data_IF_463328049924
#
_entry.id   IF_463328049924
#
_cell.length_a   1.000
_cell.length_b   1.000
_cell.length_c   1.000
_cell.angle_alpha   90.00
_cell.angle_beta   90.00
_cell.angle_gamma   90.00
#
_symmetry.space_group_name_H-M   'P 1'
#
loop_
_entity.id
_entity.type
_entity.pdbx_description
1 polymer ?
#
# COMPACT_ATOMS: atom_id res chain seq x y z
N UNK A 1 18.30 -1.16 -10.85
CA UNK A 1 17.36 -0.85 -9.71
C UNK A 1 18.01 -0.21 -8.73
N UNK A 2 17.42 1.29 -8.71
CA UNK A 2 17.31 2.01 -7.35
C UNK A 2 16.30 2.03 -6.44
N UNK A 3 17.03 2.09 -5.12
CA UNK A 3 16.52 2.50 -3.71
C UNK A 3 14.78 3.48 -4.03
N UNK A 4 13.89 2.72 -3.05
CA UNK A 4 12.66 4.28 -2.94
C UNK A 4 13.54 5.75 -2.44
N UNK A 5 14.77 5.61 -2.15
CA UNK A 5 15.11 6.86 -0.92
C UNK A 5 15.98 7.34 -2.45
N UNK A 6 16.56 7.00 -3.43
CA UNK A 6 16.96 7.65 -4.51
C UNK A 6 16.35 8.13 -5.32
N UNK A 7 14.81 7.50 -5.42
CA UNK A 7 13.76 8.33 -6.22
C UNK A 7 13.31 8.96 -5.59
N UNK A 8 13.22 9.27 -4.54
CA UNK A 8 13.05 10.52 -3.51
C UNK A 8 13.71 11.42 -3.87
N UNK A 9 15.20 11.62 -3.81
CA UNK A 9 16.02 12.34 -4.30
C UNK A 9 15.95 12.75 -5.15
N UNK A 10 15.43 12.19 -6.17
CA UNK A 10 15.54 12.46 -7.75
C UNK A 10 14.35 13.53 -7.94
N UNK A 11 12.76 12.99 -7.65
CA UNK A 11 12.14 13.27 -7.88
C UNK A 11 11.19 14.58 -7.56
N UNK A 12 10.50 15.46 -8.21
CA UNK A 12 9.83 16.62 -8.18
C UNK A 12 9.09 16.74 -6.52
N UNK A 13 9.52 17.35 -5.96
CA UNK A 13 8.77 17.26 -3.88
C UNK A 13 7.44 17.51 -4.22
N UNK A 14 6.88 18.85 -5.06
CA UNK A 14 5.87 19.50 -5.36
C UNK A 14 5.09 18.57 -6.12
N UNK A 15 5.45 17.85 -7.43
CA UNK A 15 4.48 16.99 -8.09
C UNK A 15 3.99 16.02 -6.93
N UNK A 16 5.17 15.26 -6.46
CA UNK A 16 4.84 14.17 -5.28
C UNK A 16 3.50 14.60 -4.47
N UNK A 17 3.82 15.65 -3.79
CA UNK A 17 2.99 16.40 -3.00
C UNK A 17 1.35 16.63 -3.97
N UNK A 18 1.69 17.15 -5.07
CA UNK A 18 0.13 17.15 -5.98
C UNK A 18 -0.24 16.13 -5.79
N UNK A 19 -0.07 14.53 -6.11
CA UNK A 19 -0.65 13.56 -6.39
C UNK A 19 -0.87 13.01 -5.30
N UNK A 20 -0.14 13.01 -4.15
CA UNK A 20 -0.67 12.59 -3.15
C UNK A 20 -1.66 12.99 -2.87
N UNK A 21 -1.87 14.31 -2.72
CA UNK A 21 -3.15 14.71 -2.37
C UNK A 21 -4.48 14.98 -2.93
N UNK A 22 -4.06 14.56 -4.28
CA UNK A 22 -5.05 13.68 -5.51
C UNK A 22 -5.52 12.62 -5.21
N UNK A 23 -4.81 11.85 -5.00
CA UNK A 23 -4.92 10.12 -4.52
C UNK A 23 -5.57 10.05 -3.08
N UNK A 24 -4.88 10.53 -1.94
CA UNK A 24 -5.41 10.38 -0.52
C UNK A 24 -6.18 11.16 0.82
N UNK A 25 -6.03 12.65 -0.08
CA UNK A 25 -6.30 13.29 0.36
C UNK A 25 -7.23 13.51 1.38
N UNK A 26 -8.46 12.86 1.35
CA UNK A 26 -9.78 12.60 1.20
C UNK A 26 -9.78 11.75 2.75
N UNK A 27 -9.43 10.91 2.96
CA UNK A 27 -8.73 10.01 3.76
C UNK A 27 -8.47 11.12 5.04
N UNK A 28 -8.08 12.02 5.42
CA UNK A 28 -7.28 13.21 6.24
C UNK A 28 -8.21 14.46 6.16
N UNK A 29 -9.54 14.70 5.61
CA UNK A 29 -10.56 15.42 4.95
C UNK A 29 -11.47 15.30 5.98
N UNK A 30 -11.83 13.48 6.25
CA UNK A 30 -13.00 13.18 7.23
C UNK A 30 -12.92 12.76 8.51
N UNK A 31 -11.16 12.86 8.77
CA UNK A 31 -11.49 12.84 10.30
C UNK A 31 -11.02 14.16 11.11
N UNK A 32 -10.69 15.13 10.02
CA UNK A 32 -10.55 16.25 10.86
C UNK A 32 -11.65 17.46 10.83
N UNK A 33 -12.78 17.22 9.36
CA UNK A 33 -13.56 17.88 9.50
C UNK A 33 -14.75 18.31 10.77
N UNK A 34 -14.72 16.83 11.91
CA UNK A 34 -15.35 16.92 12.79
C UNK A 34 -14.59 17.92 13.73
N UNK A 35 -13.20 17.98 13.85
CA UNK A 35 -12.39 19.48 14.92
C UNK A 35 -13.03 20.86 14.30
N UNK A 36 -13.87 21.23 13.68
CA UNK A 36 -14.29 22.96 13.36
C UNK A 36 -13.26 23.34 12.57
N UNK A 37 -12.48 22.93 11.80
CA UNK A 37 -11.58 22.94 10.55
C UNK A 37 -12.03 23.13 9.56
N UNK A 38 -11.92 24.22 8.45
CA UNK A 38 -11.64 24.44 7.12
C UNK A 38 -11.31 23.10 6.14
N UNK A 39 -11.75 22.82 5.49
CA UNK A 39 -10.88 22.30 4.58
C UNK A 39 -9.69 22.55 3.77
N UNK A 40 -9.60 23.73 4.04
CA UNK A 40 -8.28 24.50 3.55
C UNK A 40 -7.21 24.35 4.54
N UNK A 41 -7.94 24.71 5.51
CA UNK A 41 -7.02 24.64 6.84
C UNK A 41 -6.39 23.18 6.96
N UNK A 42 -6.96 22.23 6.90
CA UNK A 42 -6.49 21.03 6.64
C UNK A 42 -5.90 20.24 5.81
N UNK A 43 -6.01 20.99 4.49
CA UNK A 43 -5.14 21.02 3.17
C UNK A 43 -4.25 21.71 3.20
N UNK A 44 -3.92 22.72 4.01
CA UNK A 44 -2.35 23.56 3.76
C UNK A 44 -1.74 22.69 5.22
N UNK A 45 -2.56 22.10 6.11
CA UNK A 45 -1.57 21.11 7.12
C UNK A 45 -0.83 20.27 6.49
N UNK A 46 -2.05 19.57 6.05
CA UNK A 46 -1.35 18.15 5.42
C UNK A 46 -0.20 18.17 4.41
N UNK A 47 -0.13 19.00 3.19
CA UNK A 47 0.63 19.77 2.62
C UNK A 47 2.08 19.97 3.01
N UNK A 48 1.44 20.88 4.01
CA UNK A 48 3.31 21.47 5.22
C UNK A 48 3.64 19.74 5.87
N UNK A 49 2.62 19.06 6.20
CA UNK A 49 3.42 17.75 7.25
C UNK A 49 4.14 16.74 6.18
N UNK A 50 3.37 16.66 4.89
CA UNK A 50 3.76 15.37 3.64
C UNK A 50 5.12 16.22 3.36
N UNK A 51 5.10 17.48 3.32
CA UNK A 51 6.87 18.57 2.59
C UNK A 51 7.83 17.69 3.64
N UNK A 52 7.87 17.90 4.68
CA UNK A 52 8.79 18.08 5.87
C UNK A 52 8.86 16.55 6.22
N UNK A 53 8.18 15.68 6.32
CA UNK A 53 7.92 13.66 5.84
C UNK A 53 8.78 13.77 4.33
N UNK A 54 8.64 13.93 3.81
CA UNK A 54 9.24 13.56 2.27
C UNK A 54 10.97 14.10 2.99
N UNK A 55 11.24 15.27 3.07
CA UNK A 55 12.28 15.95 3.65
C UNK A 55 13.16 14.65 4.59
N UNK A 56 12.67 14.60 5.15
CA UNK A 56 12.97 13.35 6.43
C UNK A 56 13.34 12.20 5.62
N UNK A 57 12.41 11.45 4.62
CA UNK A 57 12.62 10.21 4.17
C UNK A 57 14.01 10.10 3.11
N UNK A 58 14.06 11.24 2.60
CA UNK A 58 15.20 11.53 1.55
C UNK A 58 16.57 11.86 2.04
N UNK A 59 16.69 12.04 3.85
CA UNK A 59 17.98 11.90 4.42
C UNK A 59 18.56 10.73 5.46
N UNK A 60 17.10 10.29 5.87
CA UNK A 60 17.03 8.92 6.82
C UNK A 60 17.88 7.81 6.41
N UNK A 61 18.65 7.82 7.61
CA UNK A 61 19.37 6.68 7.31
C UNK A 61 18.86 5.25 7.12
N UNK A 62 19.28 4.57 6.07
CA UNK A 62 18.89 3.29 5.71
C UNK A 62 19.24 1.83 6.58
N UNK A 63 18.27 1.03 6.51
CA UNK A 63 18.44 0.00 7.53
C UNK A 63 17.99 -1.01 6.97
N UNK A 64 18.78 -2.18 7.08
CA UNK A 64 18.62 -3.74 6.26
C UNK A 64 17.14 -4.26 6.80
N UNK A 65 16.40 -4.42 6.07
CA UNK A 65 15.39 -5.74 6.68
C UNK A 65 15.85 -6.79 7.77
N UNK A 66 14.74 -6.79 9.38
CA UNK A 66 15.17 -7.41 10.52
C UNK A 66 15.41 -9.04 9.46
N UNK A 67 14.67 -9.25 8.62
CA UNK A 67 14.75 -10.95 7.81
C UNK A 67 15.70 -10.80 6.65
N UNK A 68 16.58 -9.83 6.69
CA UNK A 68 17.18 -9.78 5.26
C UNK A 68 17.14 -10.00 4.16
N UNK A 69 15.91 -10.24 3.95
CA UNK A 69 15.49 -10.05 2.42
C UNK A 69 15.23 -9.23 1.79
N UNK A 70 15.57 -9.42 0.72
CA UNK A 70 16.04 -8.29 -0.63
C UNK A 70 14.37 -7.69 -1.36
N UNK A 71 13.51 -6.67 -0.80
CA UNK A 71 12.34 -6.26 -1.02
C UNK A 71 13.07 -5.37 -2.54
N UNK A 72 11.71 -5.84 -2.98
CA UNK A 72 11.84 -4.98 -4.58
C UNK A 72 9.87 -4.74 -4.79
N UNK A 73 9.89 -3.65 -5.25
CA UNK A 73 8.53 -2.85 -5.51
C UNK A 73 8.45 -2.67 -7.35
N UNK A 74 7.49 -2.94 -7.58
CA UNK A 74 6.92 -2.94 -8.74
C UNK A 74 5.30 -2.69 -9.00
N UNK A 75 5.03 -2.18 -10.21
CA UNK A 75 3.97 -1.77 -10.43
C UNK A 75 3.01 -3.03 -11.52
N UNK A 76 2.15 -2.85 -11.26
CA UNK A 76 0.80 -4.33 -12.13
C UNK A 76 -0.13 -3.66 -12.57
N UNK A 77 -0.69 -4.24 -13.52
CA UNK A 77 -2.36 -3.69 -13.80
C UNK A 77 -3.05 -4.55 -13.09
N UNK A 78 -4.23 -3.69 -12.14
CA UNK A 78 -5.78 -4.49 -11.67
C UNK A 78 -6.88 -3.58 -12.36
N UNK A 79 -8.07 -4.53 -11.81
CA UNK A 79 -9.39 -3.89 -12.30
C UNK A 79 -9.72 -3.01 -11.01
N UNK A 80 -10.11 -2.04 -10.86
CA UNK A 80 -10.40 -1.63 -9.84
C UNK A 80 -11.89 -0.49 -10.88
N UNK A 81 -12.71 0.27 -10.00
CA UNK A 81 -14.06 1.32 -10.62
C UNK A 81 -13.98 1.89 -11.87
N UNK A 82 -12.97 2.50 -11.96
CA UNK A 82 -12.14 2.53 -13.57
C UNK A 82 -11.91 2.37 -14.25
N UNK A 83 -11.59 0.90 -14.20
CA UNK A 83 -11.41 -0.16 -15.09
C UNK A 83 -9.85 0.08 -15.76
N UNK A 84 -8.96 -0.12 -15.41
CA UNK A 84 -7.55 -0.44 -15.63
C UNK A 84 -6.68 0.62 -14.95
N UNK A 85 -6.95 0.19 -13.58
CA UNK A 85 -5.75 0.59 -11.95
C UNK A 85 -4.28 0.32 -12.19
N UNK A 86 -3.53 0.88 -11.58
CA UNK A 86 -2.00 0.09 -11.24
C UNK A 86 -2.64 -0.01 -9.83
N UNK A 87 -1.91 -1.22 -9.55
CA UNK A 87 -1.50 -1.67 -8.37
C UNK A 87 0.30 -1.81 -8.14
N UNK A 88 0.26 -1.61 -6.95
CA UNK A 88 1.93 -1.30 -6.38
C UNK A 88 2.21 -2.94 -5.26
N UNK A 89 2.92 -3.70 -5.95
CA UNK A 89 3.61 -4.89 -5.34
C UNK A 89 4.69 -4.73 -4.78
N UNK A 90 4.74 -5.17 -3.00
CA UNK A 90 5.97 -5.69 -2.63
C UNK A 90 6.57 -6.79 -2.48
N UNK A 91 7.64 -7.27 -3.28
CA UNK A 91 8.37 -9.08 -3.60
C UNK A 91 9.96 -9.21 -3.02
N UNK A 92 9.73 -10.68 -2.57
CA UNK A 92 11.47 -10.97 -2.21
C UNK A 92 12.03 -11.23 -3.44
N UNK A 93 13.56 -10.52 -3.93
CA UNK A 93 13.85 -11.11 -5.23
C UNK A 93 14.14 -12.19 -4.57
N UNK A 94 14.43 -12.94 -4.05
CA UNK A 94 14.94 -14.83 -4.18
C UNK A 94 13.74 -15.44 -4.10
N UNK A 95 12.10 -15.45 -3.84
CA UNK A 95 11.37 -16.00 -3.93
C UNK A 95 11.27 -15.89 -5.59
N UNK A 96 10.94 -14.42 -6.32
CA UNK A 96 11.11 -14.30 -7.74
C UNK A 96 12.06 -14.94 -8.55
N UNK A 97 13.25 -15.35 -7.92
CA UNK A 97 14.64 -16.14 -8.61
C UNK A 97 14.34 -17.70 -8.58
N UNK A 98 13.65 -18.26 -7.41
CA UNK A 98 13.44 -19.75 -7.00
C UNK A 98 12.30 -20.07 -7.63
N UNK A 99 11.05 -19.99 -6.66
CA UNK A 99 9.59 -20.21 -6.66
C UNK A 99 8.95 -18.95 -7.67
N UNK A 100 8.96 -18.42 -9.03
CA UNK A 100 8.43 -17.37 -9.51
C UNK A 100 6.67 -17.53 -9.21
N UNK A 101 6.10 -19.08 -9.41
CA UNK A 101 5.07 -19.74 -9.60
C UNK A 101 3.96 -18.97 -8.02
N UNK A 102 4.90 -19.36 -6.85
CA UNK A 102 4.44 -19.09 -5.62
C UNK A 102 5.18 -17.97 -5.38
N UNK A 103 5.66 -17.14 -5.79
CA UNK A 103 6.06 -15.59 -5.56
C UNK A 103 4.69 -14.88 -5.01
N UNK A 104 5.00 -14.55 -3.73
CA UNK A 104 3.26 -13.39 -3.40
C UNK A 104 3.81 -11.83 -3.56
N UNK A 105 2.61 -11.38 -3.24
CA UNK A 105 2.93 -9.79 -2.64
C UNK A 105 2.26 -9.69 -1.43
N UNK A 106 3.83 -8.73 -0.65
CA UNK A 106 3.81 -8.18 0.97
C UNK A 106 3.43 -7.20 1.15
N UNK A 107 2.82 -6.43 2.13
CA UNK A 107 2.48 -5.44 2.61
C UNK A 107 3.43 -4.97 3.34
N UNK A 108 3.94 -4.03 3.66
CA UNK A 108 4.85 -3.20 4.45
C UNK A 108 4.78 -2.32 5.32
N UNK A 109 3.46 -2.01 5.84
CA UNK A 109 2.95 -1.05 6.47
C UNK A 109 3.27 -0.94 7.93
N UNK A 110 3.78 -2.12 8.49
CA UNK A 110 4.39 -2.33 9.71
C UNK A 110 6.01 -3.07 9.69
N UNK A 111 6.57 -2.35 8.55
CA UNK A 111 8.15 -1.81 8.27
C UNK A 111 8.66 -0.77 8.72
N UNK A 112 9.44 -0.50 9.50
CA UNK A 112 10.05 0.78 9.69
C UNK A 112 10.43 1.37 8.25
N UNK A 113 10.28 3.01 8.04
CA UNK A 113 10.48 3.94 7.15
C UNK A 113 12.18 3.69 6.72
N UNK A 114 12.98 3.63 7.87
CA UNK A 114 14.02 3.40 7.41
C UNK A 114 14.68 1.75 6.55
N UNK A 115 13.76 0.98 6.85
CA UNK A 115 14.12 -0.23 5.81
C UNK A 115 13.40 -0.20 4.42
N UNK A 116 12.06 0.73 4.72
CA UNK A 116 11.07 0.85 3.30
C UNK A 116 12.26 1.73 2.38
N UNK A 117 13.03 3.00 3.12
CA UNK A 117 13.43 3.48 2.16
C UNK A 117 15.09 2.86 1.04
N UNK A 118 15.15 1.40 1.81
CA UNK A 118 16.04 0.75 1.28
C UNK A 118 15.74 -0.29 0.70
N UNK A 119 13.99 -0.24 -0.09
CA UNK A 119 13.91 -0.86 -1.08
C UNK A 119 14.08 -0.72 -2.23
N UNK A 120 13.98 -1.90 -3.09
CA UNK A 120 14.35 -1.11 -4.54
C UNK A 120 13.10 -1.01 -5.13
N UNK A 121 13.34 -0.23 -6.51
CA UNK A 121 12.15 -0.43 -7.13
C UNK A 121 12.83 -0.72 -8.66
N UNK A 122 12.06 -1.72 -9.12
CA UNK A 122 11.80 -2.58 -10.50
C UNK A 122 12.10 -1.54 -11.47
N UNK A 123 12.72 -1.91 -12.29
CA UNK A 123 13.33 -1.09 -13.71
C UNK A 123 12.54 -1.49 -14.86
N UNK A 124 11.41 -2.73 -14.86
CA UNK A 124 10.38 -2.82 -15.30
C UNK A 124 9.81 -1.48 -16.39
N UNK A 125 9.69 -1.55 -17.44
CA UNK A 125 8.82 -0.47 -18.06
C UNK A 125 7.79 -0.02 -17.64
N UNK A 126 6.81 -0.75 -17.00
CA UNK A 126 5.59 -0.38 -16.55
C UNK A 126 5.89 0.23 -15.31
N UNK A 127 6.45 -0.21 -14.45
CA UNK A 127 7.14 0.44 -13.10
C UNK A 127 7.60 1.67 -13.38
N UNK A 128 8.75 2.05 -13.89
CA UNK A 128 9.16 3.21 -14.65
C UNK A 128 8.09 4.32 -14.96
N UNK A 129 7.22 3.51 -15.82
CA UNK A 129 5.92 4.60 -16.29
C UNK A 129 5.55 5.46 -15.27
N UNK A 130 5.28 4.87 -14.01
CA UNK A 130 4.04 4.49 -12.79
C UNK A 130 4.64 5.52 -11.68
N UNK A 131 6.70 5.86 -11.61
CA UNK A 131 7.27 6.25 -10.90
C UNK A 131 6.54 6.70 -9.70
N UNK A 132 5.84 7.95 -10.42
CA UNK A 132 5.38 9.18 -9.12
C UNK A 132 4.31 8.51 -8.42
N UNK A 133 3.26 7.55 -8.91
CA UNK A 133 2.02 6.98 -8.15
C UNK A 133 3.31 6.32 -7.30
N UNK A 134 3.91 4.71 -7.52
CA UNK A 134 4.50 4.18 -6.52
C UNK A 134 5.12 4.89 -5.62
N UNK A 135 6.10 5.98 -5.96
CA UNK A 135 7.02 6.84 -5.12
C UNK A 135 5.29 7.20 -3.59
N UNK A 136 4.51 8.07 -4.24
CA UNK A 136 3.20 8.33 -3.82
C UNK A 136 2.71 7.68 -2.57
N UNK A 137 2.15 5.95 -3.18
CA UNK A 137 2.42 5.15 -2.90
C UNK A 137 2.93 4.37 -1.00
N UNK A 138 4.15 4.31 -1.67
CA UNK A 138 5.21 4.31 -0.86
C UNK A 138 5.07 5.53 0.29
N UNK A 139 5.17 6.70 0.60
CA UNK A 139 4.32 7.65 1.22
C UNK A 139 3.46 7.38 1.82
N UNK A 140 2.38 7.03 1.00
CA UNK A 140 0.68 6.44 1.78
C UNK A 140 1.24 5.50 2.56
N UNK A 141 1.37 4.55 2.59
CA UNK A 141 1.74 3.10 2.91
C UNK A 141 2.92 3.54 3.89
N UNK A 142 3.86 3.74 3.99
CA UNK A 142 4.61 4.41 5.24
C UNK A 142 4.32 5.34 6.05
N UNK A 143 3.24 6.02 6.21
CA UNK A 143 2.67 6.83 7.27
C UNK A 143 1.05 6.67 7.40
N UNK A 144 1.18 5.26 7.58
CA UNK A 144 -0.35 4.16 7.95
C UNK A 144 -0.26 4.55 9.66
N UNK A 145 1.02 4.45 10.22
CA UNK A 145 1.40 4.73 11.80
C UNK A 145 1.82 6.23 12.02
N UNK A 146 1.07 6.97 11.38
CA UNK A 146 1.62 8.45 11.59
C UNK A 146 3.20 8.70 10.63
N UNK A 147 3.03 10.05 10.94
CA UNK A 147 4.61 10.35 9.68
C UNK A 147 5.79 10.13 10.41
N UNK A 148 5.94 10.27 11.60
CA UNK A 148 6.91 9.88 12.38
C UNK A 148 6.87 8.37 12.82
N UNK A 149 6.29 7.55 12.58
CA UNK A 149 6.04 5.89 13.46
C UNK A 149 5.73 6.51 14.59
N UNK A 150 4.73 6.76 14.88
CA UNK A 150 4.43 7.54 16.18
C UNK A 150 3.40 5.83 17.00
N UNK A 151 2.85 5.26 16.20
CA UNK A 151 2.78 3.49 16.93
C UNK A 151 2.97 2.30 16.71
N UNK A 152 4.00 2.43 15.32
CA UNK A 152 4.70 1.35 15.03
C UNK A 152 4.88 0.77 15.80
N UNK A 153 6.12 1.13 16.71
CA UNK A 153 6.41 -0.22 17.69
C UNK A 153 5.16 -1.03 19.00
N UNK A 154 4.68 -0.53 19.16
CA UNK A 154 3.48 -0.25 20.22
C UNK A 154 2.81 -1.88 19.59
N UNK A 155 2.09 -1.95 18.18
CA UNK A 155 2.04 -2.67 17.11
C UNK A 155 2.58 -3.64 16.69
N UNK A 156 3.86 -3.13 16.42
CA UNK A 156 4.75 -4.56 16.21
C UNK A 156 5.11 -5.52 17.17
N UNK A 157 5.05 -5.06 18.29
CA UNK A 157 5.39 -5.59 19.65
C UNK A 157 3.78 -6.39 19.91
N UNK A 158 3.26 -5.93 19.78
CA UNK A 158 1.25 -6.46 20.17
C UNK A 158 1.69 -7.65 19.04
N UNK A 159 2.11 -7.65 17.58
CA UNK A 159 1.82 -8.80 16.53
C UNK A 159 3.13 -9.93 17.22
N UNK A 160 4.20 -9.62 17.91
CA UNK A 160 5.27 -10.55 18.33
C UNK A 160 4.57 -11.63 19.36
N UNK A 161 3.68 -10.87 19.73
CA UNK A 161 3.20 -11.37 20.95
C UNK A 161 2.02 -12.18 21.20
N UNK A 162 1.56 -12.04 19.74
CA UNK A 162 0.39 -13.12 19.27
C UNK A 162 0.63 -14.60 19.17
N UNK A 163 0.42 -15.25 19.80
CA UNK A 163 0.66 -16.70 19.83
C UNK A 163 -0.36 -17.01 18.24
N UNK A 164 0.40 -17.54 17.57
CA UNK A 164 -0.33 -18.37 16.21
C UNK A 164 -1.29 -19.46 16.88
N UNK A 165 -0.91 -19.96 17.77
CA UNK A 165 -1.05 -21.28 18.39
C UNK A 165 -2.52 -21.42 18.45
N UNK A 166 -2.96 -20.34 18.73
CA UNK A 166 -4.44 -20.04 18.70
C UNK A 166 -5.20 -20.51 17.03
N UNK A 167 -6.02 -21.60 16.54
CA UNK A 167 -7.02 -21.46 15.60
C UNK A 167 -7.82 -20.33 15.80
N UNK A 168 -7.87 -19.44 15.03
CA UNK A 168 -8.95 -18.17 15.17
C UNK A 168 -9.42 -19.08 13.71
N UNK A 169 -10.44 -19.00 13.80
CA UNK A 169 -11.44 -19.24 12.85
C UNK A 169 -11.44 -18.21 11.88
N UNK A 170 -11.00 -19.09 10.81
CA UNK A 170 -10.95 -17.94 9.84
C UNK A 170 -12.43 -17.43 9.69
N UNK A 171 -12.96 -16.17 9.95
CA UNK A 171 -13.61 -15.33 9.85
C UNK A 171 -14.65 -15.33 8.65
N UNK A 172 -15.78 -15.46 8.59
CA UNK A 172 -16.43 -15.19 7.12
C UNK A 172 -16.10 -14.06 6.49
N UNK A 173 -16.47 -13.59 5.25
CA UNK A 173 -15.85 -12.34 4.73
C UNK A 173 -17.43 -11.24 5.32
N UNK A 174 -18.42 -11.75 5.82
CA UNK A 174 -19.66 -11.35 6.23
C UNK A 174 -19.24 -10.98 7.53
N UNK A 175 -18.66 -11.31 8.62
CA UNK A 175 -18.10 -11.29 9.75
C UNK A 175 -16.56 -10.57 9.51
N UNK A 176 -16.16 -10.38 8.95
CA UNK A 176 -14.93 -9.14 8.24
C UNK A 176 -15.42 -7.94 8.24
N UNK A 177 -16.71 -7.87 7.66
CA UNK A 177 -17.34 -7.07 7.22
C UNK A 177 -18.21 -6.08 8.49
N UNK A 178 -18.62 -7.37 8.96
CA UNK A 178 -19.66 -6.83 10.70
C UNK A 178 -18.28 -5.68 11.53
N UNK A 179 -17.03 -6.78 11.28
CA UNK A 179 -15.44 -6.47 12.14
C UNK A 179 -15.21 -4.96 11.70
N UNK A 180 -15.14 -4.46 10.27
CA UNK A 180 -14.69 -2.99 10.19
C UNK A 180 -15.60 -2.27 9.89
N UNK A 181 -16.81 -2.95 9.44
CA UNK A 181 -18.22 -1.64 9.82
C UNK A 181 -18.31 -1.25 10.71
N UNK A 182 -17.79 -2.10 11.99
CA UNK A 182 -18.43 -1.34 12.87
C UNK A 182 -18.36 -0.27 14.25
N UNK A 183 -17.78 0.92 12.90
CA UNK A 183 -18.81 2.17 13.32
C UNK A 183 -20.00 1.97 13.18
N UNK A 184 -21.04 1.64 13.98
CA UNK A 184 -22.03 2.02 14.85
C UNK A 184 -22.68 3.46 13.75
N UNK A 185 -21.93 4.20 13.61
CA UNK A 185 -22.41 5.34 13.30
C UNK A 185 -22.68 5.72 11.65
N UNK A 186 -22.00 4.59 11.09
CA UNK A 186 -22.22 4.90 9.80
C UNK A 186 -23.79 4.24 8.67
N UNK A 187 -24.09 3.10 9.86
CA UNK A 187 -25.30 2.66 9.71
C UNK A 187 -26.50 3.60 10.46
N UNK A 188 -26.05 4.25 11.20
CA UNK A 188 -26.60 5.19 11.70
C UNK A 188 -27.24 6.42 11.41
N UNK A 189 -26.17 6.38 10.59
CA UNK A 189 -25.88 8.14 8.93
C UNK A 189 -26.56 7.51 8.05
N UNK A 190 -27.22 6.81 7.72
CA UNK A 190 -27.64 6.56 6.65
C UNK A 190 -26.86 5.82 5.18
N UNK A 191 -25.64 5.78 5.34
CA UNK A 191 -24.84 5.99 3.99
C UNK A 191 -24.73 4.66 3.49
N UNK A 192 -25.28 3.61 3.93
CA UNK A 192 -25.48 2.11 3.37
C UNK A 192 -26.79 1.85 3.06
N UNK A 193 -27.11 1.98 1.76
CA UNK A 193 -29.50 2.40 1.64
C UNK A 193 -29.96 1.27 1.04
N UNK A 194 -29.07 0.11 0.89
CA UNK A 194 -30.06 -0.99 1.40
C UNK A 194 -29.06 -2.26 1.36
N UNK A 195 -29.21 -3.23 2.03
CA UNK A 195 -28.31 -4.53 2.42
C UNK A 195 -28.35 -4.98 0.88
N UNK A 196 -26.92 -5.47 0.44
CA UNK A 196 -27.16 -6.39 -0.99
C UNK A 196 -28.06 -7.62 -0.77
N UNK A 197 -29.26 -7.97 -1.67
CA UNK A 197 -29.60 -9.17 -1.90
C UNK A 197 -28.78 -10.24 -2.14
N UNK A 198 -29.20 -11.78 -1.97
CA UNK A 198 -28.16 -12.58 -2.32
C UNK A 198 -27.69 -12.55 -3.91
N UNK A 199 -29.02 -12.07 -4.68
CA UNK A 199 -28.40 -12.26 -6.66
C UNK A 199 -27.40 -11.26 -6.53
N UNK A 200 -27.65 -9.98 -6.12
CA UNK A 200 -26.17 -9.29 -6.05
C UNK A 200 -24.99 -9.43 -5.24
N UNK A 201 -25.04 -10.17 -3.65
CA UNK A 201 -23.65 -11.30 -3.25
C UNK A 201 -23.47 -11.91 -4.21
N UNK A 202 -24.08 -12.76 -5.00
CA UNK A 202 -23.27 -13.78 -6.25
C UNK A 202 -22.69 -12.96 -7.34
N UNK A 203 -23.36 -11.82 -7.96
CA UNK A 203 -22.73 -10.51 -8.85
C UNK A 203 -21.32 -10.36 -8.42
N UNK A 204 -21.33 -9.84 -7.09
CA UNK A 204 -19.97 -9.26 -6.56
C UNK A 204 -18.86 -10.30 -6.36
N UNK A 205 -19.50 -11.30 -5.73
CA UNK A 205 -18.22 -12.41 -5.86
C UNK A 205 -18.04 -12.93 -7.03
N UNK A 206 -18.42 -13.13 -8.43
CA UNK A 206 -18.02 -13.18 -9.30
C UNK A 206 -17.45 -12.33 -9.92
N UNK A 207 -17.70 -11.05 -9.33
CA UNK A 207 -16.40 -9.99 -9.74
C UNK A 207 -15.15 -9.58 -9.29
N UNK A 208 -15.21 -10.10 -8.15
CA UNK A 208 -14.35 -10.04 -7.10
C UNK A 208 -13.27 -11.44 -7.77
N UNK A 209 -13.93 -12.15 -8.20
CA UNK A 209 -13.14 -13.59 -8.42
C UNK A 209 -12.42 -13.33 -10.28
N UNK A 210 -13.14 -12.51 -11.01
CA UNK A 210 -12.66 -11.66 -12.38
C UNK A 210 -11.42 -10.94 -11.69
N UNK A 211 -11.68 -9.80 -10.84
CA UNK A 211 -10.57 -8.87 -10.58
C UNK A 211 -9.49 -9.39 -10.09
N UNK A 212 -9.71 -10.49 -9.24
CA UNK A 212 -8.30 -11.05 -8.39
C UNK A 212 -7.67 -11.65 -9.40
N UNK A 213 -8.29 -12.69 -10.47
CA UNK A 213 -7.39 -13.27 -11.78
C UNK A 213 -7.06 -12.48 -12.60
N UNK A 214 -7.29 -11.56 -12.89
CA UNK A 214 -6.61 -10.35 -14.27
C UNK A 214 -5.41 -9.62 -13.39
N UNK A 215 -5.78 -9.41 -12.23
CA UNK A 215 -4.74 -8.86 -10.67
C UNK A 215 -3.33 -10.37 -11.15
N UNK A 216 -3.71 -10.98 -10.98
CA UNK A 216 -2.77 -12.27 -10.81
C UNK A 216 -2.01 -12.52 -11.87
N UNK A 217 -3.00 -12.29 -12.77
CA UNK A 217 -2.07 -12.64 -14.45
C UNK A 217 -1.46 -11.38 -14.74
N UNK A 218 -2.17 -10.28 -14.28
CA UNK A 218 -0.72 -9.25 -14.36
C UNK A 218 0.09 -9.34 -13.59
N UNK A 219 -0.23 -9.34 -12.12
CA UNK A 219 1.14 -9.89 -11.68
C UNK A 219 2.18 -10.15 -11.64
N UNK A 220 1.76 -11.50 -12.41
CA UNK A 220 2.51 -12.89 -12.58
C UNK A 220 3.63 -12.23 -14.09
N UNK A 221 3.19 -11.79 -14.80
CA UNK A 221 3.62 -11.21 -16.16
C UNK A 221 4.99 -10.21 -15.72
N UNK A 222 4.55 -9.37 -14.93
CA UNK A 222 5.43 -8.28 -14.41
C UNK A 222 6.58 -9.12 -13.56
N UNK A 223 6.60 -9.97 -12.51
CA UNK A 223 6.96 -11.22 -11.79
C UNK A 223 8.12 -11.24 -13.40
N UNK A 224 7.61 -12.07 -14.33
CA UNK A 224 8.58 -12.65 -15.20
C UNK A 224 9.77 -11.87 -16.12
N UNK A 225 9.00 -10.45 -16.11
CA UNK A 225 10.53 -9.30 -16.47
C UNK A 225 11.03 -8.98 -15.41
N UNK A 226 10.50 -8.83 -14.23
CA UNK A 226 11.51 -8.66 -13.55
C UNK A 226 13.01 -9.53 -13.10
N UNK A 227 12.12 -11.22 -12.80
CA UNK A 227 13.37 -12.34 -13.02
C UNK A 227 14.17 -12.49 -13.94
N UNK A 228 13.76 -11.89 -15.36
CA UNK A 228 14.79 -11.69 -16.38
C UNK A 228 15.88 -10.76 -16.06
N UNK A 229 15.16 -9.59 -15.42
CA UNK A 229 16.37 -8.76 -15.09
C UNK A 229 17.36 -8.85 -13.98
N UNK A 230 16.72 -9.81 -13.05
CA UNK A 230 17.52 -10.02 -11.93
C UNK A 230 18.81 -11.06 -12.56
N UNK A 231 18.44 -12.37 -13.27
CA UNK A 231 19.06 -13.07 -13.72
C UNK A 231 20.33 -12.30 -14.87
N UNK A 232 19.91 -10.75 -14.78
CA UNK A 232 21.14 -10.61 -16.26
C UNK A 232 22.23 -10.28 -15.10
N UNK A 233 21.39 -9.70 -14.15
CA UNK A 233 22.52 -8.64 -13.37
C UNK A 233 22.87 -9.28 -12.20
N UNK A 234 23.01 -10.65 -11.95
CA UNK A 234 23.47 -12.06 -10.92
C UNK A 234 24.41 -12.57 -11.82
#
# INVERSE_FOLDING_TARGET
MRTVQEYLKELDKDRLISIYMEEHKDYYIVDCTDKGRTIRDITDRLQNVLSGFIDRLRTIRITEPEDGKKCILLAHRSLNDDWHDMEFSLVHADEVLNDPDNAEAYGYEVCYQSEVMGYLVSDAPLTQRYIYHLIVDVLHETSFYGFNEEELEDVRSSLENLSFDEEHDAISYDEFLKSTLEDKDDYDRGIFLDKPSEDEKGLLNELHEVEHRYRDYCFRKELAILRADLQRNS
#
